data_IF_670793262582
#
_entry.id   IF_670793262582
#
_cell.length_a   1.000
_cell.length_b   1.000
_cell.length_c   1.000
_cell.angle_alpha   90.00
_cell.angle_beta   90.00
_cell.angle_gamma   90.00
#
_symmetry.space_group_name_H-M   'P 1'
#
loop_
_entity.id
_entity.type
_entity.pdbx_description
1 polymer ?
#
# COMPACT_ATOMS: atom_id res chain seq x y z
N UNK A 1 0.57 12.06 -11.55
CA UNK A 1 1.80 11.38 -11.28
C UNK A 1 2.22 11.39 -12.95
N UNK A 2 3.36 12.14 -12.32
CA UNK A 2 4.39 12.31 -13.92
C UNK A 2 5.00 10.80 -14.02
N UNK A 3 5.84 10.87 -15.80
CA UNK A 3 7.05 9.35 -15.84
C UNK A 3 7.80 9.56 -15.13
N UNK A 4 8.05 10.03 -14.55
CA UNK A 4 9.33 10.21 -13.13
C UNK A 4 9.36 9.71 -12.17
N UNK A 5 8.10 10.10 -11.82
CA UNK A 5 7.08 9.58 -10.27
C UNK A 5 7.08 8.04 -10.63
N UNK A 6 6.42 7.78 -11.89
CA UNK A 6 6.13 6.56 -12.36
C UNK A 6 7.52 5.40 -12.04
N UNK A 7 8.41 5.98 -12.51
CA UNK A 7 9.54 5.40 -12.59
C UNK A 7 10.48 4.85 -11.19
N UNK A 8 10.44 6.03 -10.58
CA UNK A 8 10.75 5.77 -9.18
C UNK A 8 10.18 4.78 -8.16
N UNK A 9 8.73 4.89 -8.37
CA UNK A 9 8.09 3.99 -7.59
C UNK A 9 8.28 2.45 -7.01
N UNK A 10 8.76 1.66 -7.83
CA UNK A 10 9.49 0.45 -7.47
C UNK A 10 10.15 0.62 -6.25
N UNK A 11 11.03 1.31 -6.08
CA UNK A 11 11.98 1.61 -4.90
C UNK A 11 11.35 2.23 -3.82
N UNK A 12 10.39 3.30 -4.44
CA UNK A 12 9.61 4.10 -3.13
C UNK A 12 9.22 2.88 -2.14
N UNK A 13 7.91 1.94 -2.92
CA UNK A 13 7.45 1.23 -2.53
C UNK A 13 8.32 0.18 -1.44
N UNK A 14 9.11 -0.45 -2.12
CA UNK A 14 10.76 -1.53 -1.59
C UNK A 14 10.50 -0.88 0.02
N UNK A 15 11.16 0.76 0.01
CA UNK A 15 11.59 0.98 1.37
C UNK A 15 9.97 1.37 2.17
N UNK A 16 9.06 1.50 1.56
CA UNK A 16 7.80 1.45 2.39
C UNK A 16 7.13 -0.11 2.77
N UNK A 17 7.89 -1.11 2.10
CA UNK A 17 7.24 -2.11 2.53
C UNK A 17 7.95 -2.79 3.62
N UNK A 18 9.82 -2.25 3.70
CA UNK A 18 10.67 -2.31 4.77
C UNK A 18 10.13 -1.77 5.79
N UNK A 19 9.63 -0.38 6.29
CA UNK A 19 8.96 0.30 7.10
C UNK A 19 8.08 -0.33 7.71
N UNK A 20 7.13 -0.91 7.04
CA UNK A 20 5.90 -1.86 7.33
C UNK A 20 5.68 -3.05 7.72
N UNK A 21 6.87 -3.82 7.43
CA UNK A 21 7.94 -4.98 8.21
C UNK A 21 7.73 -4.61 9.65
N UNK A 22 9.11 -3.77 9.59
CA UNK A 22 9.91 -3.24 11.01
C UNK A 22 8.66 -2.71 12.27
N UNK A 23 7.73 -1.89 11.55
CA UNK A 23 6.49 -1.77 12.41
C UNK A 23 5.77 -2.67 12.98
N UNK A 24 5.54 -3.60 11.88
CA UNK A 24 4.39 -5.04 12.21
C UNK A 24 5.08 -6.27 12.95
N UNK A 25 6.41 -6.26 12.95
CA UNK A 25 7.52 -6.42 13.91
C UNK A 25 7.74 -5.95 15.72
N UNK A 26 7.69 -4.94 15.48
CA UNK A 26 7.35 -3.77 16.74
C UNK A 26 6.08 -4.09 17.33
N UNK A 27 5.18 -4.52 16.65
CA UNK A 27 4.02 -5.04 17.06
C UNK A 27 3.63 -6.09 18.09
N UNK A 28 3.78 -5.69 19.55
CA UNK A 28 3.54 -7.10 20.38
C UNK A 28 1.92 -8.04 20.20
N UNK A 29 1.28 -6.69 20.17
CA UNK A 29 -0.20 -7.33 20.25
C UNK A 29 -0.91 -7.63 18.63
N UNK A 30 -1.48 -9.00 18.17
CA UNK A 30 -1.91 -8.61 16.85
C UNK A 30 -3.31 -8.89 17.16
N UNK A 31 -4.30 -8.94 18.18
CA UNK A 31 -5.22 -8.70 18.92
C UNK A 31 -6.07 -7.95 17.03
N UNK A 32 -7.42 -7.66 18.30
CA UNK A 32 -8.47 -6.64 16.97
C UNK A 32 -8.96 -7.96 16.04
N UNK A 33 -9.56 -7.12 15.34
CA UNK A 33 -10.54 -7.67 13.92
C UNK A 33 -9.45 -7.73 13.11
N UNK A 34 -9.98 -9.36 12.30
CA UNK A 34 -9.41 -9.46 11.09
C UNK A 34 -9.48 -8.54 9.98
N UNK A 35 -8.22 -7.37 10.18
CA UNK A 35 -8.07 -6.93 8.85
C UNK A 35 -7.72 -7.18 7.71
N UNK A 36 -8.35 -6.59 6.38
CA UNK A 36 -7.48 -7.04 5.44
C UNK A 36 -6.92 -5.16 4.34
N UNK A 37 -6.69 -4.32 5.65
CA UNK A 37 -6.05 -3.04 5.18
C UNK A 37 -4.79 -2.98 4.54
N UNK A 38 -4.85 -2.21 3.32
CA UNK A 38 -4.14 -2.28 2.18
C UNK A 38 -3.21 -1.01 2.29
N UNK A 39 -2.44 -0.05 1.99
CA UNK A 39 -2.21 0.74 0.65
C UNK A 39 -2.43 1.05 -0.54
N UNK A 40 -3.01 2.17 -0.63
CA UNK A 40 -3.51 1.98 -2.29
C UNK A 40 -3.12 3.10 -3.05
N UNK A 41 -1.99 3.30 -3.92
CA UNK A 41 -1.51 4.52 -5.22
C UNK A 41 -2.68 4.86 -6.24
N UNK A 42 -3.19 5.74 -6.18
CA UNK A 42 -4.00 5.86 -7.27
C UNK A 42 -3.55 6.26 -8.24
N UNK A 43 -3.93 5.71 -9.54
CA UNK A 43 -3.06 5.98 -10.96
C UNK A 43 -4.78 6.43 -12.02
N UNK A 44 -4.75 7.36 -11.94
CA UNK A 44 -6.01 8.04 -12.82
C UNK A 44 -5.66 8.29 -14.19
N UNK A 45 -6.15 7.55 -15.16
CA UNK A 45 -5.92 7.71 -16.81
C UNK A 45 -4.46 6.81 -17.16
N UNK A 46 -3.87 5.96 -16.44
CA UNK A 46 -2.74 5.33 -16.76
C UNK A 46 -3.04 4.20 -17.22
N UNK A 47 -3.23 3.34 -18.21
CA UNK A 47 -3.19 2.37 -18.40
C UNK A 47 -2.70 0.75 -17.47
N UNK A 48 -3.05 -0.07 -17.49
CA UNK A 48 -2.51 -1.19 -16.75
C UNK A 48 -0.76 -1.24 -17.15
N UNK A 49 -1.05 -1.66 -18.73
CA UNK A 49 0.34 -1.91 -19.21
C UNK A 49 1.19 -0.76 -19.17
N UNK A 50 1.03 0.13 -18.59
CA UNK A 50 1.97 1.22 -18.26
C UNK A 50 2.31 1.56 -16.76
N UNK A 51 2.26 0.87 -16.15
CA UNK A 51 2.25 0.91 -14.82
C UNK A 51 3.19 -0.32 -14.17
N UNK A 52 4.27 -0.19 -13.45
CA UNK A 52 5.52 -0.76 -13.09
C UNK A 52 4.99 -2.05 -12.40
N UNK A 53 6.19 -3.04 -12.45
CA UNK A 53 5.39 -3.54 -11.69
C UNK A 53 5.60 -3.81 -10.78
N UNK A 54 4.56 -3.72 -9.63
CA UNK A 54 4.62 -3.58 -8.07
C UNK A 54 3.93 -5.20 -7.61
N UNK A 55 4.29 -5.25 -5.99
CA UNK A 55 3.46 -6.00 -5.63
C UNK A 55 2.68 -5.62 -5.13
N UNK A 56 1.61 -6.57 -5.29
CA UNK A 56 -0.05 -6.01 -5.39
C UNK A 56 -1.10 -6.73 -6.20
N UNK A 57 -2.03 -5.88 -6.48
CA UNK A 57 -2.55 -5.68 -7.71
C UNK A 57 -3.28 -4.30 -8.12
N UNK A 58 -3.67 -4.62 -9.77
CA UNK A 58 -4.37 -3.02 -9.84
C UNK A 58 -6.01 -3.31 -9.66
N UNK A 59 -6.44 -2.53 -9.10
CA UNK A 59 -8.22 -2.45 -9.03
C UNK A 59 -8.31 -1.54 -10.36
N UNK A 60 -8.91 -2.09 -11.48
CA UNK A 60 -9.49 -1.77 -12.38
C UNK A 60 -10.71 -0.21 -12.03
N UNK A 61 -11.16 0.93 -12.66
CA UNK A 61 -12.27 1.62 -12.64
C UNK A 61 -13.12 0.70 -12.74
N UNK A 62 -13.82 1.26 -11.68
CA UNK A 62 -15.50 1.44 -11.63
C UNK A 62 -15.82 1.99 -11.52
N UNK A 63 -17.60 2.80 -11.46
CA UNK A 63 -18.47 3.79 -10.94
C UNK A 63 -18.19 4.26 -10.04
N UNK A 64 -17.57 2.98 -8.89
CA UNK A 64 -17.23 3.84 -7.85
C UNK A 64 -16.19 3.60 -7.15
N UNK A 65 -15.02 3.23 -7.54
CA UNK A 65 -13.73 3.80 -7.14
C UNK A 65 -12.99 3.88 -8.38
N UNK A 66 -11.72 5.30 -8.28
CA UNK A 66 -11.14 4.95 -8.94
C UNK A 66 -9.74 3.94 -9.41
N UNK A 67 -9.07 3.86 -10.21
CA UNK A 67 -8.08 2.95 -10.89
C UNK A 67 -6.89 3.16 -9.96
N UNK A 68 -6.48 1.94 -9.34
CA UNK A 68 -5.59 2.10 -7.88
C UNK A 68 -4.54 0.92 -7.86
N UNK A 69 -3.28 0.68 -7.32
CA UNK A 69 -2.47 -0.04 -7.49
C UNK A 69 -2.78 -0.22 -5.77
N UNK A 70 -3.27 -1.58 -5.34
CA UNK A 70 -3.58 -2.19 -4.10
C UNK A 70 -2.30 -2.96 -3.49
N UNK A 71 -1.07 -2.53 -2.49
CA UNK A 71 -0.12 -2.98 -2.55
C UNK A 71 0.06 -3.97 -1.77
N UNK A 72 0.66 -5.17 -1.62
CA UNK A 72 0.52 -6.09 -0.70
C UNK A 72 1.40 -5.79 0.50
N UNK A 73 0.96 -6.55 1.60
CA UNK A 73 1.17 -6.58 3.14
C UNK A 73 2.24 -7.75 3.30
N UNK A 74 3.21 -7.86 3.01
CA UNK A 74 4.47 -9.09 3.02
C UNK A 74 4.83 -8.92 4.74
N UNK A 75 3.49 -9.26 5.29
CA UNK A 75 4.36 -8.99 6.93
C UNK A 75 3.17 -10.11 7.77
N UNK A 76 3.33 -11.28 9.02
CA UNK A 76 2.47 -11.46 9.51
C UNK A 76 1.63 -10.66 10.21
N UNK A 77 0.54 -11.43 10.93
CA UNK A 77 -0.54 -10.70 11.17
C UNK A 77 -1.69 -10.28 10.62
N UNK A 78 -2.70 -10.05 11.04
CA UNK A 78 -4.22 -9.71 10.64
C UNK A 78 -5.03 -8.97 11.72
N UNK A 79 -4.73 -8.59 12.54
CA UNK A 79 -5.02 -7.58 13.09
C UNK A 79 -3.94 -6.30 13.57
N UNK A 80 -4.01 -5.89 14.85
CA UNK A 80 -3.55 -4.43 14.63
C UNK A 80 -1.85 -4.27 14.83
N UNK A 81 -1.35 -5.62 14.26
CA UNK A 81 -0.12 -5.89 13.49
C UNK A 81 0.06 -5.25 11.86
N UNK A 82 -1.15 -5.76 11.16
CA UNK A 82 -1.68 -5.71 10.13
C UNK A 82 -1.56 -4.50 9.72
N UNK A 83 -2.34 -3.32 10.97
CA UNK A 83 -2.81 -2.06 11.00
C UNK A 83 -1.45 -1.34 10.49
N UNK A 84 -0.35 -2.03 12.21
CA UNK A 84 0.92 -1.08 12.43
C UNK A 84 1.28 -0.88 11.52
N UNK A 85 1.70 -2.23 10.84
CA UNK A 85 2.28 -2.07 9.48
C UNK A 85 1.84 -1.65 7.99
N UNK A 86 0.69 -1.29 7.74
CA UNK A 86 -0.02 -0.57 6.76
C UNK A 86 0.08 0.83 7.14
N UNK A 87 0.01 1.71 8.48
CA UNK A 87 -0.11 3.48 8.93
C UNK A 87 1.77 3.23 8.29
N UNK A 88 2.39 2.48 8.93
CA UNK A 88 4.00 2.85 8.79
C UNK A 88 4.23 2.87 7.12
N UNK A 89 3.99 1.98 6.24
CA UNK A 89 3.97 1.81 4.63
C UNK A 89 3.02 2.83 4.27
N UNK A 90 2.49 3.30 4.58
CA UNK A 90 1.78 4.96 4.21
C UNK A 90 2.45 6.20 4.46
N UNK A 91 3.14 5.92 5.75
CA UNK A 91 3.60 7.16 6.32
C UNK A 91 4.98 7.36 5.09
N UNK A 92 5.52 6.24 5.00
CA UNK A 92 6.88 6.09 4.75
C UNK A 92 6.19 6.57 2.76
N UNK A 93 5.55 6.13 2.18
CA UNK A 93 5.41 6.39 0.96
C UNK A 93 4.70 8.05 1.00
N UNK A 94 4.06 8.53 2.37
CA UNK A 94 3.84 9.86 2.17
C UNK A 94 5.10 10.67 1.67
N UNK A 95 6.29 10.52 2.99
CA UNK A 95 7.54 11.03 3.25
C UNK A 95 8.33 11.33 1.74
N UNK A 96 8.04 10.26 1.04
CA UNK A 96 9.11 10.02 -0.08
C UNK A 96 7.81 10.67 -1.10
N UNK A 97 6.72 11.42 -0.86
CA UNK A 97 6.30 12.14 -2.14
C UNK A 97 5.19 11.52 -2.98
N UNK A 98 4.79 10.30 -2.41
CA UNK A 98 3.80 9.56 -3.24
C UNK A 98 2.37 9.93 -2.57
N UNK A 99 1.75 10.46 -3.44
CA UNK A 99 0.20 10.18 -3.46
C UNK A 99 -0.58 8.90 -3.26
N UNK A 100 -0.63 8.66 -1.49
CA UNK A 100 -1.33 7.52 -1.67
C UNK A 100 -2.28 7.36 -0.04
N UNK A 101 -3.15 6.36 0.22
CA UNK A 101 -3.99 6.33 0.81
C UNK A 101 -3.69 4.87 1.50
N UNK A 102 -4.59 4.77 2.88
CA UNK A 102 -5.06 3.21 3.62
C UNK A 102 -6.51 2.84 3.11
N UNK A 103 -6.72 1.90 2.51
CA UNK A 103 -7.48 1.21 2.30
C UNK A 103 -8.51 0.64 3.33
N UNK A 104 -8.98 0.57 4.27
CA UNK A 104 -9.53 -0.03 5.48
C UNK A 104 -10.59 -0.91 5.19
N UNK A 105 -10.73 -1.91 5.95
CA UNK A 105 -11.22 -3.16 5.38
C UNK A 105 -10.99 -3.85 6.61
N UNK A 106 -12.18 -5.04 6.87
CA UNK A 106 -12.59 -5.51 7.69
C UNK A 106 -12.68 -7.24 6.81
N UNK A 107 -12.44 -8.26 7.45
CA UNK A 107 -13.02 -9.50 6.94
C UNK A 107 -14.11 -9.58 7.54
#
# INVERSE_FOLDING_TARGET
MTKEELASLPEKVKVAIEAGKVAAAACNNDGGSANLDRVVIPVPGLRASQLPTLPGYVQKKSRYHQQGIHLDTPWPGIGNRRSAGVRAMHESLKTQGVDCYVYYQVD
#
